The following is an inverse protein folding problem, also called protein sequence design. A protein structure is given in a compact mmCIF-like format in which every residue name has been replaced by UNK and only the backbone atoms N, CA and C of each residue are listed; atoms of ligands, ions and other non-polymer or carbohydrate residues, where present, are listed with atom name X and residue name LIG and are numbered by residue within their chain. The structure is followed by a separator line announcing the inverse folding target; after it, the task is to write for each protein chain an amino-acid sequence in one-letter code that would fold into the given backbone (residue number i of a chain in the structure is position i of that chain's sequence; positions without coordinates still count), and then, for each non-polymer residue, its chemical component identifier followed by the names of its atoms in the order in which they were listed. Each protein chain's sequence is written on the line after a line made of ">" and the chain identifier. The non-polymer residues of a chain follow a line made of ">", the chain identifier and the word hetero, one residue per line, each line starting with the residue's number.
data_IF_181995668129
#
_entry.id   IF_181995668129
#
_cell.length_a   1.000
_cell.length_b   1.000
_cell.length_c   1.000
_cell.angle_alpha   90.00
_cell.angle_beta   90.00
_cell.angle_gamma   90.00
#
_symmetry.space_group_name_H-M   'P 1'
#
loop_
_entity.id
_entity.type
_entity.pdbx_description
1 polymer ?
#
# COMPACT_ATOMS: atom_id res chain seq x y z
N UNK A 1 -45.17 15.51 -3.10
CA UNK A 1 -45.36 16.89 -3.89
C UNK A 1 -44.11 16.68 -4.28
N UNK A 2 -43.38 15.58 -5.71
CA UNK A 2 -42.41 15.65 -6.11
C UNK A 2 -41.99 17.08 -7.07
N UNK A 3 -40.93 17.37 -6.19
CA UNK A 3 -40.13 18.58 -6.44
C UNK A 3 -38.94 18.18 -7.59
N UNK A 4 -39.27 18.68 -8.72
CA UNK A 4 -38.11 18.61 -9.72
C UNK A 4 -37.22 19.73 -9.96
N UNK A 5 -36.01 19.79 -10.35
CA UNK A 5 -35.50 21.06 -10.60
C UNK A 5 -35.24 21.00 -12.10
N UNK A 6 -35.83 21.65 -12.95
CA UNK A 6 -35.84 22.06 -14.25
C UNK A 6 -34.47 22.90 -15.11
N UNK A 7 -33.53 22.19 -15.71
CA UNK A 7 -32.35 22.97 -16.36
C UNK A 7 -32.59 23.79 -17.22
N UNK A 8 -33.10 25.36 -16.77
CA UNK A 8 -33.60 25.85 -17.83
C UNK A 8 -32.78 26.03 -19.43
N UNK A 9 -31.88 25.86 -19.93
CA UNK A 9 -31.09 26.06 -20.72
C UNK A 9 -31.61 24.79 -21.96
N UNK A 10 -31.58 23.10 -21.14
CA UNK A 10 -31.90 21.82 -21.86
C UNK A 10 -32.95 21.18 -21.79
N UNK A 11 -33.89 22.42 -20.79
CA UNK A 11 -35.47 21.85 -20.25
C UNK A 11 -35.14 20.28 -19.88
N UNK A 12 -34.05 20.05 -19.19
CA UNK A 12 -33.97 18.84 -18.67
C UNK A 12 -34.54 18.83 -17.76
N UNK A 13 -35.52 18.15 -16.98
CA UNK A 13 -36.27 17.56 -16.03
C UNK A 13 -34.97 16.79 -15.01
N UNK A 14 -34.42 17.15 -13.96
CA UNK A 14 -33.71 16.34 -12.95
C UNK A 14 -34.66 15.75 -12.35
N UNK A 15 -35.73 14.95 -11.61
CA UNK A 15 -36.13 14.06 -10.27
C UNK A 15 -35.33 14.12 -9.47
N UNK A 16 -35.08 15.46 -8.39
CA UNK A 16 -34.81 15.47 -6.85
C UNK A 16 -35.59 14.68 -6.31
N UNK A 17 -35.20 13.28 -6.14
CA UNK A 17 -35.30 12.58 -4.42
C UNK A 17 -35.25 13.55 -3.25
N UNK A 18 -35.81 14.24 -2.43
CA UNK A 18 -35.46 14.84 -1.39
C UNK A 18 -35.40 13.81 0.17
N UNK A 19 -34.27 13.29 -0.16
CA UNK A 19 -34.21 12.17 0.85
C UNK A 19 -33.83 12.96 2.24
N UNK A 20 -34.86 12.37 3.29
CA UNK A 20 -35.20 12.86 4.49
C UNK A 20 -33.68 13.04 4.99
N UNK A 21 -32.94 13.70 6.16
CA UNK A 21 -31.78 13.21 6.74
C UNK A 21 -31.88 12.32 7.36
N UNK A 22 -32.73 11.51 8.00
CA UNK A 22 -32.87 10.23 8.43
C UNK A 22 -32.54 9.28 7.83
N UNK A 23 -32.68 9.26 6.53
CA UNK A 23 -32.50 7.95 5.73
C UNK A 23 -31.02 7.68 5.23
N UNK A 24 -29.66 8.56 5.66
CA UNK A 24 -28.53 8.06 5.83
C UNK A 24 -28.28 7.40 6.78
N UNK A 25 -29.23 6.94 7.40
CA UNK A 25 -28.13 5.94 7.99
C UNK A 25 -27.88 5.10 7.76
N UNK A 26 -26.21 4.88 7.23
CA UNK A 26 -25.11 3.82 7.18
C UNK A 26 -25.91 2.38 6.75
N UNK A 27 -26.30 2.17 5.58
CA UNK A 27 -26.30 0.85 4.89
C UNK A 27 -25.48 0.74 3.83
N UNK A 28 -24.48 1.39 3.72
CA UNK A 28 -23.14 0.92 2.84
C UNK A 28 -22.78 -0.26 3.94
N UNK A 29 -23.02 -1.28 3.57
CA UNK A 29 -22.54 -2.82 3.75
C UNK A 29 -21.60 -3.04 3.92
N UNK A 30 -20.74 -3.03 5.31
CA UNK A 30 -20.02 -3.31 6.21
C UNK A 30 -19.92 -4.59 5.66
N UNK A 31 -19.44 -5.40 4.90
CA UNK A 31 -18.22 -6.65 4.65
C UNK A 31 -17.25 -6.85 5.86
N UNK A 32 -18.03 -7.45 6.61
CA UNK A 32 -17.10 -8.07 8.18
C UNK A 32 -17.80 -6.83 9.36
N UNK A 33 -18.58 -7.27 9.69
CA UNK A 33 -19.11 -7.40 10.86
C UNK A 33 -18.80 -8.35 11.93
N UNK A 34 -17.00 -7.55 12.50
CA UNK A 34 -16.73 -8.14 13.92
C UNK A 34 -17.47 -7.78 14.86
N UNK A 35 -18.09 -8.39 15.74
CA UNK A 35 -18.30 -7.88 16.73
C UNK A 35 -17.48 -8.20 17.90
N UNK A 36 -17.17 -7.12 18.64
CA UNK A 36 -16.24 -7.00 19.69
C UNK A 36 -16.33 -5.67 20.15
N UNK A 37 -17.04 -5.70 21.47
CA UNK A 37 -16.56 -4.75 22.26
C UNK A 37 -16.51 -3.66 22.58
N UNK A 38 -16.53 -2.73 22.67
CA UNK A 38 -16.38 -1.25 22.93
C UNK A 38 -16.46 -1.49 24.72
N UNK A 39 -15.16 -1.57 25.06
CA UNK A 39 -14.58 -0.54 26.50
C UNK A 39 -13.29 -0.75 26.82
N UNK A 40 -12.83 0.44 26.99
CA UNK A 40 -11.11 0.09 27.26
C UNK A 40 -9.88 -0.01 26.46
N UNK A 41 -10.44 -0.79 25.59
CA UNK A 41 -9.31 -0.98 24.76
C UNK A 41 -8.51 -0.90 23.67
N UNK A 42 -9.12 0.37 23.36
CA UNK A 42 -8.82 1.18 21.74
C UNK A 42 -7.38 1.14 21.25
N UNK A 43 -6.20 1.34 21.94
CA UNK A 43 -4.96 1.03 21.41
C UNK A 43 -4.77 -0.61 21.42
N UNK A 44 -5.55 -1.44 22.03
CA UNK A 44 -4.88 -2.93 21.34
C UNK A 44 -5.70 -3.32 20.53
N UNK A 45 -6.78 -2.72 20.13
CA UNK A 45 -7.73 -3.00 19.23
C UNK A 45 -7.05 -2.53 17.67
N UNK A 46 -6.78 -1.33 17.74
CA UNK A 46 -5.49 -0.39 16.55
C UNK A 46 -4.42 -1.06 16.67
N UNK A 47 -3.53 -1.91 17.37
CA UNK A 47 -2.66 -2.73 17.09
C UNK A 47 -2.97 -3.71 16.47
N UNK A 48 -3.89 -4.90 16.84
CA UNK A 48 -4.30 -5.96 16.34
C UNK A 48 -5.09 -5.59 14.77
N UNK A 49 -5.55 -4.45 14.61
CA UNK A 49 -6.07 -4.47 13.48
C UNK A 49 -4.61 -4.22 12.32
N UNK A 50 -4.05 -3.01 12.53
CA UNK A 50 -2.94 -2.47 12.25
C UNK A 50 -2.05 -4.11 11.52
N UNK A 51 -1.52 -5.05 12.59
CA UNK A 51 -1.09 -6.27 12.17
C UNK A 51 -2.04 -7.12 11.27
N UNK A 52 -3.13 -6.94 11.64
CA UNK A 52 -3.84 -7.85 10.80
C UNK A 52 -3.85 -7.18 9.22
N UNK A 53 -3.85 -6.14 8.54
CA UNK A 53 -3.71 -5.83 7.33
C UNK A 53 -2.26 -5.79 6.60
N UNK A 54 -1.22 -5.32 7.59
CA UNK A 54 0.05 -5.89 7.64
C UNK A 54 0.48 -7.16 7.22
N UNK A 55 -0.43 -8.07 7.54
CA UNK A 55 -0.19 -9.35 7.70
C UNK A 55 -1.06 -10.02 6.33
N UNK A 56 -2.13 -9.15 5.82
CA UNK A 56 -3.05 -9.50 4.86
C UNK A 56 -1.77 -9.47 3.25
N UNK A 57 -1.57 -8.06 3.29
CA UNK A 57 -0.06 -7.91 2.25
C UNK A 57 0.64 -8.54 2.17
N UNK A 58 1.51 -9.06 3.35
CA UNK A 58 2.62 -9.26 3.48
C UNK A 58 2.45 -11.56 2.99
N UNK A 59 1.62 -11.51 3.58
CA UNK A 59 2.06 -13.23 4.29
C UNK A 59 0.60 -13.99 3.62
N UNK A 60 -0.78 -13.38 3.28
CA UNK A 60 -2.07 -14.13 2.61
C UNK A 60 -1.87 -14.96 1.45
N UNK A 61 -2.95 -15.54 1.50
CA UNK A 61 -3.08 -16.16 0.33
C UNK A 61 -2.99 -14.99 -0.88
N UNK A 62 -3.41 -14.15 -0.86
CA UNK A 62 -3.63 -12.72 -1.96
C UNK A 62 -2.22 -12.36 -2.09
N UNK A 63 -1.21 -12.10 -0.84
CA UNK A 63 0.21 -12.10 -1.53
C UNK A 63 1.03 -13.15 -1.89
N UNK A 64 0.42 -14.41 -1.59
CA UNK A 64 1.36 -15.65 -2.59
C UNK A 64 1.07 -15.91 -4.07
N UNK A 65 -0.32 -15.57 -4.04
CA UNK A 65 -1.10 -15.08 -5.64
C UNK A 65 -0.14 -14.16 -6.22
N UNK A 66 -0.71 -12.67 -6.00
CA UNK A 66 0.62 -11.77 -6.52
C UNK A 66 1.70 -11.97 -6.60
N UNK A 67 2.75 -12.53 -5.60
CA UNK A 67 3.95 -13.40 -5.90
C UNK A 67 4.12 -13.81 -7.01
N UNK A 68 3.24 -14.90 -7.26
CA UNK A 68 3.07 -16.09 -8.44
C UNK A 68 2.48 -15.54 -9.45
N UNK A 69 1.91 -14.02 -9.69
CA UNK A 69 1.30 -13.60 -10.98
C UNK A 69 3.22 -13.24 -11.80
N UNK A 70 3.60 -12.18 -10.45
CA UNK A 70 5.32 -11.38 -10.53
C UNK A 70 6.31 -12.12 -10.69
N UNK A 71 6.13 -13.94 -10.63
CA UNK A 71 7.21 -14.96 -11.21
C UNK A 71 6.66 -14.90 -12.48
N UNK A 72 5.87 -15.53 -12.97
CA UNK A 72 5.34 -15.94 -14.20
C UNK A 72 5.39 -14.59 -15.33
N UNK A 73 5.23 -13.13 -14.95
CA UNK A 73 5.39 -12.35 -15.86
C UNK A 73 7.04 -12.17 -16.21
N UNK A 74 7.79 -12.48 -15.03
CA UNK A 74 9.19 -11.85 -14.92
C UNK A 74 9.69 -13.24 -16.18
N UNK A 75 9.03 -14.52 -16.04
CA UNK A 75 9.37 -15.43 -16.65
C UNK A 75 9.14 -15.75 -18.07
N UNK A 76 8.40 -15.05 -18.06
CA UNK A 76 7.61 -14.43 -19.44
C UNK A 76 8.71 -13.49 -20.55
N UNK A 77 8.54 -12.38 -19.77
CA UNK A 77 9.68 -11.55 -20.08
C UNK A 77 11.35 -12.18 -20.43
N UNK A 78 11.86 -12.57 -19.23
CA UNK A 78 12.98 -13.37 -20.01
C UNK A 78 13.11 -14.02 -20.77
N UNK A 79 12.02 -15.21 -21.22
CA UNK A 79 11.98 -15.97 -22.59
C UNK A 79 11.70 -15.42 -23.48
N UNK A 80 10.27 -14.02 -23.37
CA UNK A 80 10.69 -12.72 -24.87
C UNK A 80 11.84 -12.30 -24.73
N UNK A 81 12.92 -11.98 -24.28
CA UNK A 81 13.97 -11.69 -24.57
C UNK A 81 14.80 -12.11 -25.11
N UNK A 82 15.08 -13.71 -24.28
CA UNK A 82 16.02 -14.72 -24.64
C UNK A 82 15.51 -14.86 -26.26
N UNK A 83 14.47 -15.10 -26.81
CA UNK A 83 14.08 -15.39 -28.03
C UNK A 83 14.23 -14.43 -28.81
N UNK A 84 14.08 -13.03 -28.54
CA UNK A 84 14.57 -12.08 -29.46
C UNK A 84 16.28 -11.59 -29.76
N UNK A 85 17.10 -11.58 -28.34
CA UNK A 85 18.31 -11.81 -28.54
C UNK A 85 18.56 -12.94 -29.11
N UNK A 86 18.43 -14.37 -29.40
CA UNK A 86 18.76 -15.63 -29.79
C UNK A 86 18.17 -15.47 -31.08
N UNK A 87 17.32 -14.72 -31.91
CA UNK A 87 17.20 -14.47 -33.06
C UNK A 87 17.95 -13.24 -34.04
N UNK A 88 18.16 -12.32 -33.21
CA UNK A 88 18.76 -11.38 -33.66
C UNK A 88 20.32 -11.78 -33.43
N UNK A 89 20.97 -12.47 -32.41
CA UNK A 89 22.35 -13.33 -32.97
C UNK A 89 22.07 -14.53 -33.97
N UNK A 90 21.81 -15.15 -34.35
CA UNK A 90 21.31 -15.91 -35.75
C UNK A 90 21.17 -15.12 -37.03
N UNK A 91 20.47 -14.14 -36.72
CA UNK A 91 20.76 -13.19 -38.18
C UNK A 91 22.05 -12.65 -38.26
N UNK A 92 22.59 -12.46 -37.06
CA UNK A 92 24.16 -11.79 -37.04
C UNK A 92 25.48 -12.64 -36.90
N UNK A 93 24.76 -14.20 -37.09
CA UNK A 93 25.85 -15.40 -37.40
C UNK A 93 26.37 -14.77 -35.84
N UNK A 94 26.22 -14.73 -35.05
CA UNK A 94 26.92 -14.85 -33.41
C UNK A 94 26.65 -15.80 -32.61
N UNK A 95 27.93 -16.12 -31.58
CA UNK A 95 27.05 -17.31 -30.77
C UNK A 95 26.32 -17.39 -30.12
N UNK A 96 24.91 -18.23 -30.17
CA UNK A 96 23.79 -18.14 -29.63
C UNK A 96 23.58 -18.24 -28.12
N UNK A 97 24.86 -18.76 -27.62
CA UNK A 97 24.90 -19.33 -26.17
C UNK A 97 25.33 -18.15 -25.46
N UNK A 98 26.43 -17.00 -25.92
CA UNK A 98 26.76 -15.93 -25.69
C UNK A 98 25.83 -14.86 -25.53
N UNK A 99 24.61 -15.39 -26.40
CA UNK A 99 23.61 -13.98 -26.57
C UNK A 99 22.81 -14.36 -25.64
N UNK A 100 22.49 -15.35 -25.29
CA UNK A 100 21.44 -16.06 -24.31
C UNK A 100 22.36 -15.60 -22.83
N UNK A 101 23.64 -15.81 -22.49
CA UNK A 101 24.26 -15.63 -21.34
C UNK A 101 24.54 -14.07 -21.34
N UNK A 102 24.07 -13.24 -21.69
CA UNK A 102 24.41 -11.85 -22.28
C UNK A 102 22.77 -11.41 -22.00
N UNK A 103 21.82 -11.90 -22.52
CA UNK A 103 20.57 -11.87 -22.16
C UNK A 103 20.01 -12.37 -20.59
N UNK A 104 20.53 -13.26 -20.22
CA UNK A 104 19.97 -13.52 -18.89
C UNK A 104 20.62 -12.70 -17.81
N UNK A 105 21.93 -12.47 -18.24
CA UNK A 105 22.94 -11.59 -17.10
C UNK A 105 21.96 -10.45 -17.01
N UNK A 106 21.51 -9.89 -17.84
CA UNK A 106 20.50 -8.43 -18.03
C UNK A 106 19.41 -8.41 -16.82
N UNK A 107 18.88 -9.24 -17.23
CA UNK A 107 17.77 -9.51 -16.56
C UNK A 107 17.84 -9.80 -15.30
N UNK A 108 18.69 -11.04 -14.77
CA UNK A 108 18.89 -11.59 -13.04
C UNK A 108 19.76 -10.30 -12.91
N UNK A 109 20.27 -9.32 -13.26
CA UNK A 109 20.52 -8.04 -12.50
C UNK A 109 19.46 -7.18 -12.32
N UNK A 110 18.91 -7.22 -12.59
CA UNK A 110 17.43 -6.12 -12.80
C UNK A 110 16.58 -7.30 -11.95
N UNK A 111 16.13 -8.39 -11.77
CA UNK A 111 15.10 -9.06 -11.52
C UNK A 111 15.21 -9.52 -10.16
N UNK A 112 15.44 -9.39 -9.43
CA UNK A 112 15.34 -9.56 -8.00
C UNK A 112 13.93 -10.73 -6.99
N UNK A 113 14.12 -11.91 -8.74
CA UNK A 113 13.26 -12.84 -7.76
C UNK A 113 13.66 -13.72 -6.98
N UNK A 114 13.31 -13.13 -5.65
CA UNK A 114 13.18 -13.86 -4.81
C UNK A 114 12.00 -15.00 -4.37
N UNK A 115 12.79 -16.47 -3.68
CA UNK A 115 11.60 -17.36 -3.24
C UNK A 115 10.62 -16.18 -2.54
N UNK A 116 9.43 -16.89 -2.22
CA UNK A 116 8.56 -16.44 -0.85
C UNK A 116 9.11 -16.84 0.00
N UNK A 117 9.90 -15.72 0.72
CA UNK A 117 10.38 -15.98 1.79
C UNK A 117 9.30 -16.06 2.91
N UNK A 118 8.83 -16.93 3.86
CA UNK A 118 7.62 -16.71 4.69
C UNK A 118 8.39 -16.02 5.90
N UNK A 119 9.47 -16.47 6.25
CA UNK A 119 10.84 -15.98 7.84
C UNK A 119 10.88 -14.66 7.58
N UNK A 120 11.27 -14.11 6.42
CA UNK A 120 11.47 -12.67 6.26
C UNK A 120 10.47 -11.87 5.94
N UNK A 121 9.18 -12.36 5.58
CA UNK A 121 8.04 -11.89 5.28
C UNK A 121 7.48 -11.70 6.84
N UNK A 122 7.41 -11.97 7.55
CA UNK A 122 7.20 -12.61 8.95
C UNK A 122 7.64 -11.61 9.87
N UNK A 123 9.85 -11.41 10.18
CA UNK A 123 10.19 -10.18 9.96
C UNK A 123 9.22 -8.82 9.73
N UNK A 124 9.14 -8.58 8.33
CA UNK A 124 8.54 -7.61 8.12
C UNK A 124 8.09 -6.69 8.53
N UNK A 125 6.88 -8.09 8.52
CA UNK A 125 5.11 -7.95 9.36
C UNK A 125 5.11 -7.24 10.70
N UNK A 126 6.20 -7.74 11.57
CA UNK A 126 6.64 -7.18 12.70
C UNK A 126 7.14 -5.66 12.97
N UNK A 127 8.51 -6.01 11.96
CA UNK A 127 9.00 -4.41 11.72
C UNK A 127 8.21 -3.41 11.41
N UNK A 128 7.08 -3.16 10.27
CA UNK A 128 6.20 -2.35 9.63
C UNK A 128 4.97 -2.29 10.58
N UNK A 129 4.85 -3.43 11.10
CA UNK A 129 3.49 -3.24 12.21
C UNK A 129 3.50 -2.43 13.56
N UNK A 130 5.07 -2.38 13.97
CA UNK A 130 5.54 -1.56 14.89
C UNK A 130 5.47 0.36 14.96
N UNK A 131 6.67 0.04 13.60
CA UNK A 131 6.46 1.33 13.44
C UNK A 131 5.22 2.20 13.04
N UNK A 132 3.97 1.36 12.00
CA UNK A 132 3.40 2.04 11.62
C UNK A 132 2.19 2.54 12.81
N UNK A 133 2.27 1.42 13.89
CA UNK A 133 1.43 1.57 15.69
C UNK A 133 2.30 2.62 16.01
N UNK A 134 2.98 2.84 16.03
CA UNK A 134 3.81 4.36 17.06
C UNK A 134 3.59 5.20 16.24
N UNK A 135 3.48 5.72 15.13
CA UNK A 135 3.87 6.49 13.89
C UNK A 135 1.55 6.88 14.49
N UNK A 136 0.98 6.34 14.09
CA UNK A 136 -0.55 6.41 14.62
C UNK A 136 -0.78 7.24 15.81
N UNK A 137 -0.24 6.22 16.41
CA UNK A 137 -0.14 6.28 17.80
C UNK A 137 0.45 7.66 18.50
N UNK A 138 1.66 8.71 17.82
CA UNK A 138 1.96 9.47 18.18
C UNK A 138 1.39 11.15 17.32
N UNK A 139 0.96 10.68 16.21
CA UNK A 139 -0.34 11.30 15.57
C UNK A 139 -1.70 11.66 16.62
N UNK A 140 -2.48 10.22 16.69
CA UNK A 140 -3.32 10.30 17.49
C UNK A 140 -3.34 11.04 19.13
N UNK A 141 -1.97 11.18 20.12
CA UNK A 141 -1.64 11.81 21.01
C UNK A 141 -1.10 13.10 21.05
N UNK A 142 -0.83 13.20 20.28
CA UNK A 142 0.35 15.19 20.46
C UNK A 142 -0.42 15.77 19.01
N UNK A 143 -0.88 15.11 18.06
CA UNK A 143 -1.47 15.88 17.17
C UNK A 143 -2.56 15.82 17.08
N UNK A 144 -3.41 15.18 17.90
CA UNK A 144 -5.36 15.02 18.14
C UNK A 144 -5.66 14.42 16.31
N UNK A 145 -5.12 13.63 15.63
CA UNK A 145 -5.48 13.76 14.69
C UNK A 145 -6.15 11.79 14.77
N UNK A 146 -7.55 12.20 14.54
CA UNK A 146 -8.30 10.92 14.38
C UNK A 146 -8.39 10.02 13.02
N UNK A 147 -7.61 8.50 13.80
CA UNK A 147 -8.48 8.17 12.35
C UNK A 147 -9.19 6.94 12.40
N UNK A 148 -10.10 6.88 11.30
CA UNK A 148 -11.42 5.70 11.90
C UNK A 148 -11.15 4.57 11.47
N UNK A 149 -11.64 3.24 12.36
CA UNK A 149 -11.70 1.86 12.17
C UNK A 149 -11.37 1.67 9.92
N UNK A 150 -12.39 2.18 10.22
CA UNK A 150 -12.77 1.98 8.14
C UNK A 150 -11.55 2.20 7.52
N UNK A 151 -10.52 3.71 7.71
CA UNK A 151 -9.65 3.90 6.66
C UNK A 151 -8.38 2.82 6.98
N UNK A 152 -8.27 1.93 8.61
CA UNK A 152 -7.02 1.37 8.91
C UNK A 152 -6.26 0.73 7.63
N UNK A 153 -7.19 0.04 6.95
CA UNK A 153 -6.60 -1.11 5.66
C UNK A 153 -5.78 0.10 4.92
N UNK A 154 -6.53 1.04 4.37
CA UNK A 154 -5.98 2.14 3.72
C UNK A 154 -4.79 2.89 4.04
N UNK A 155 -4.57 3.41 5.29
CA UNK A 155 -3.21 3.88 6.14
C UNK A 155 -2.20 2.44 6.09
N UNK A 156 -2.73 1.27 6.93
CA UNK A 156 -1.72 0.05 6.85
C UNK A 156 -0.93 0.21 5.35
N UNK A 157 -1.84 -0.19 4.24
CA UNK A 157 -0.88 -0.21 3.40
C UNK A 157 -0.48 0.69 3.01
N UNK A 158 -1.00 2.03 2.52
CA UNK A 158 -0.18 3.30 2.13
C UNK A 158 1.04 3.33 2.93
N UNK A 159 0.61 3.53 4.62
CA UNK A 159 1.74 3.29 4.79
C UNK A 159 3.22 2.41 5.27
N UNK A 160 2.63 1.05 4.66
CA UNK A 160 3.31 0.05 4.25
C UNK A 160 4.21 0.09 3.17
N UNK A 161 3.46 1.02 2.12
CA UNK A 161 4.46 1.30 0.58
C UNK A 161 5.36 2.37 0.78
N UNK A 162 4.80 3.38 1.32
CA UNK A 162 5.96 4.60 1.91
C UNK A 162 7.13 4.17 2.59
N UNK A 163 7.29 2.88 3.50
CA UNK A 163 8.52 2.65 3.95
C UNK A 163 9.81 2.01 2.67
N UNK A 164 9.22 2.25 1.25
CA UNK A 164 9.91 2.13 0.08
C UNK A 164 11.31 3.47 -0.07
N UNK A 165 10.43 4.06 0.31
CA UNK A 165 11.06 5.53 0.70
C UNK A 165 11.47 6.51 1.95
N UNK A 166 10.54 5.60 2.81
CA UNK A 166 10.83 6.32 3.95
C UNK A 166 9.84 8.03 4.20
N UNK A 167 9.80 8.28 5.17
CA UNK A 167 9.05 9.82 5.83
C UNK A 167 10.13 10.80 6.51
N UNK A 168 10.35 11.80 6.06
CA UNK A 168 11.07 12.90 6.54
C UNK A 168 10.42 13.88 6.59
N UNK A 169 10.66 14.98 7.50
CA UNK A 169 10.26 16.12 8.06
C UNK A 169 11.83 16.24 8.50
N UNK A 170 11.48 17.90 8.11
CA UNK A 170 12.70 18.59 9.15
C UNK A 170 13.90 17.83 9.43
N UNK A 171 14.36 17.21 8.45
CA UNK A 171 15.54 16.07 8.65
C UNK A 171 15.78 15.05 9.68
N UNK A 172 14.30 15.47 10.21
CA UNK A 172 13.87 13.86 11.22
C UNK A 172 13.69 12.71 10.48
N UNK A 173 13.38 11.71 10.15
CA UNK A 173 13.03 10.37 9.84
C UNK A 173 11.52 10.15 10.58
N UNK A 174 10.92 10.26 10.65
CA UNK A 174 9.24 9.65 10.70
C UNK A 174 8.73 8.26 10.48
N UNK A 175 9.37 8.07 9.19
CA UNK A 175 9.04 6.65 8.66
C UNK A 175 10.42 5.97 7.89
N UNK A 176 10.88 4.64 8.91
CA UNK A 176 12.08 4.46 7.96
C UNK A 176 11.70 4.08 6.69
N UNK A 177 12.90 4.42 5.70
CA UNK A 177 12.98 3.06 4.70
C UNK A 177 13.44 1.62 5.15
N UNK A 178 12.88 0.75 4.31
CA UNK A 178 13.31 -0.77 4.58
C UNK A 178 13.19 -1.17 3.03
N UNK A 179 14.88 -1.54 3.01
CA UNK A 179 15.14 -2.07 1.40
C UNK A 179 14.37 -3.12 1.03
N UNK A 180 14.43 -4.06 1.92
CA UNK A 180 13.73 -5.02 1.66
C UNK A 180 11.88 -5.07 1.73
N UNK A 181 11.39 -4.01 2.21
CA UNK A 181 10.38 -3.74 1.54
C UNK A 181 10.04 -3.33 -0.67
N UNK A 182 11.44 -3.00 -1.08
CA UNK A 182 10.80 -2.85 -2.15
C UNK A 182 10.97 -4.24 -2.96
N UNK A 183 11.73 -5.30 -2.35
CA UNK A 183 11.81 -7.11 -3.36
C UNK A 183 10.51 -7.97 -2.84
N UNK A 184 10.00 -7.25 -1.48
CA UNK A 184 8.58 -8.06 -1.07
C UNK A 184 7.50 -7.73 -1.30
N UNK A 185 7.30 -6.97 -1.68
CA UNK A 185 6.10 -5.74 -2.01
C UNK A 185 5.65 -6.24 -3.54
N UNK A 186 4.32 -6.93 -3.71
CA UNK A 186 3.49 -6.49 -4.99
C UNK A 186 4.06 -5.06 -5.64
N UNK A 187 4.22 -5.26 -7.31
CA UNK A 187 3.60 -4.17 -7.67
C UNK A 187 2.53 -3.38 -7.54
N UNK A 188 2.11 -2.02 -7.75
CA UNK A 188 1.05 -1.22 -7.80
C UNK A 188 -0.12 -2.11 -8.72
N UNK A 189 0.15 -2.46 -9.79
CA UNK A 189 -0.48 -3.14 -10.96
C UNK A 189 -1.13 -4.24 -10.55
N UNK A 190 -0.17 -5.20 -9.45
CA UNK A 190 -1.00 -6.32 -8.82
C UNK A 190 -1.82 -5.79 -8.10
N UNK A 191 -1.41 -4.67 -7.19
CA UNK A 191 -2.51 -4.50 -5.86
C UNK A 191 -4.11 -4.43 -6.14
N UNK A 192 -4.25 -3.57 -7.51
CA UNK A 192 -5.58 -3.42 -7.95
C UNK A 192 -6.27 -4.69 -8.26
N UNK A 193 -5.41 -5.63 -8.97
CA UNK A 193 -5.94 -7.08 -9.15
C UNK A 193 -6.05 -7.32 -8.33
N UNK A 194 -5.82 -8.03 -7.29
CA UNK A 194 -5.39 -9.17 -6.09
C UNK A 194 -5.76 -8.56 -4.91
N UNK A 195 -5.98 -7.38 -4.23
CA UNK A 195 -6.01 -6.79 -2.80
C UNK A 195 -7.26 -5.83 -3.10
N UNK A 196 -7.80 -5.62 -4.99
CA UNK A 196 -8.56 -4.18 -4.71
C UNK A 196 -8.26 -3.25 -3.98
N UNK A 197 -7.15 -3.10 -3.98
CA UNK A 197 -6.33 -1.70 -3.60
C UNK A 197 -5.83 -0.85 -4.99
N UNK A 198 -6.45 0.30 -4.98
CA UNK A 198 -5.68 1.46 -5.64
C UNK A 198 -4.37 1.95 -5.89
N UNK A 199 -3.70 2.42 -6.63
CA UNK A 199 -2.39 3.32 -6.47
C UNK A 199 -2.82 4.44 -5.80
N UNK A 200 -3.63 5.49 -5.87
CA UNK A 200 -4.16 6.36 -5.83
C UNK A 200 -4.75 6.41 -3.96
N UNK A 201 -5.03 5.15 -3.32
CA UNK A 201 -4.74 5.16 -2.27
C UNK A 201 -3.68 5.50 -1.16
N UNK A 202 -2.39 5.03 -1.64
CA UNK A 202 -0.97 5.07 -1.53
C UNK A 202 -0.85 7.00 -1.59
N UNK A 203 -1.03 7.34 -2.60
CA UNK A 203 -1.06 8.60 -2.75
C UNK A 203 -1.74 9.32 -2.05
N UNK A 204 -3.26 9.04 -1.23
CA UNK A 204 -3.96 9.47 -0.57
C UNK A 204 -3.41 9.49 0.71
N UNK A 205 -3.00 8.54 1.14
CA UNK A 205 -2.24 8.03 2.67
C UNK A 205 -0.95 9.36 2.02
N UNK A 206 -0.18 9.16 1.62
CA UNK A 206 0.83 10.17 1.92
C UNK A 206 0.45 11.80 1.54
N UNK A 207 -0.42 12.11 0.61
CA UNK A 207 -0.80 13.46 0.68
C UNK A 207 -1.76 13.78 2.19
N UNK A 208 -2.00 12.73 2.92
CA UNK A 208 -2.85 12.54 4.36
C UNK A 208 -1.59 13.14 5.23
N UNK A 209 -0.55 12.44 5.12
CA UNK A 209 0.90 12.11 6.37
C UNK A 209 1.27 13.43 5.65
N UNK A 210 2.05 14.30 4.84
CA UNK A 210 2.18 15.36 4.28
C UNK A 210 1.04 16.74 5.00
N UNK A 211 0.17 16.79 4.65
CA UNK A 211 -1.22 17.25 5.52
C UNK A 211 -1.02 17.32 7.06
N UNK A 212 -0.81 16.30 7.58
CA UNK A 212 -0.49 16.47 8.90
C UNK A 212 0.77 16.87 10.00
N UNK A 213 1.89 16.79 8.86
CA UNK A 213 3.54 16.78 9.27
C UNK A 213 3.76 18.26 8.56
N UNK A 214 2.98 19.06 7.94
CA UNK A 214 2.85 20.49 7.79
C UNK A 214 3.13 21.20 8.57
N UNK A 215 2.37 20.70 9.77
CA UNK A 215 1.47 21.63 10.62
C UNK A 215 2.16 21.70 12.16
N UNK A 216 3.11 20.67 11.89
CA UNK A 216 3.85 20.09 13.02
C UNK A 216 4.95 21.35 13.61
N UNK A 217 5.26 22.02 14.64
CA UNK A 217 6.71 22.58 14.70
C UNK A 217 7.67 21.91 14.79
N UNK A 218 8.42 22.48 14.55
CA UNK A 218 9.85 21.36 14.55
C UNK A 218 9.97 20.53 15.91
N UNK A 219 10.10 21.51 16.76
CA UNK A 219 10.30 20.53 17.82
C UNK A 219 9.16 19.22 18.24
N UNK A 220 7.89 19.39 17.90
CA UNK A 220 6.87 18.18 17.76
C UNK A 220 7.24 16.88 16.50
N UNK A 221 8.20 17.46 15.51
CA UNK A 221 8.48 17.03 14.93
C UNK A 221 9.61 15.54 15.55
N UNK A 222 10.65 16.14 15.82
CA UNK A 222 11.74 15.01 16.50
C UNK A 222 11.00 13.81 17.46
N UNK A 223 10.11 14.47 18.38
CA UNK A 223 8.85 13.89 19.49
C UNK A 223 8.23 12.62 18.54
N UNK A 224 7.86 12.64 17.22
CA UNK A 224 7.08 11.74 16.51
C UNK A 224 8.39 11.19 15.46
N UNK A 225 9.28 11.59 15.46
CA UNK A 225 10.84 10.86 14.88
C UNK A 225 10.68 9.54 15.38
N UNK A 226 11.24 8.67 15.24
CA UNK A 226 12.63 7.44 15.84
C UNK A 226 13.55 8.10 15.92
N UNK A 227 13.59 8.34 17.73
CA UNK A 227 14.97 8.28 18.06
C UNK A 227 15.77 6.79 17.88
N UNK A 228 16.37 7.00 16.77
CA UNK A 228 17.53 5.75 16.49
C UNK A 228 18.27 6.02 17.44
N UNK A 229 17.52 5.12 18.74
CA UNK A 229 18.55 4.10 19.68
C UNK A 229 19.44 2.78 18.73
N UNK A 230 19.59 3.53 18.20
CA UNK A 230 21.25 2.13 17.46
C UNK A 230 21.83 1.32 18.67
#
# INVERSE_FOLDING_TARGET
>A
MEDGTVCVITAFCVRTINFQESEYEDRVISCVQQRHLYSGDSCTALAELVKCYVRELLLSNKARKAYASEVTRVEHRVAMLATRTMTSARHANRCLISALQDALCREVSESVIRVFDVNERTRLLHTCSRYIIHLITQCQSRLHVKFKPSEMRTISFGLVYMMRYGIHAHGVTILPKLDCVCALLPTESVLQRVFDFRAKNITDVENKFKLILRHVPHTGVVDLGLHDNA
#
